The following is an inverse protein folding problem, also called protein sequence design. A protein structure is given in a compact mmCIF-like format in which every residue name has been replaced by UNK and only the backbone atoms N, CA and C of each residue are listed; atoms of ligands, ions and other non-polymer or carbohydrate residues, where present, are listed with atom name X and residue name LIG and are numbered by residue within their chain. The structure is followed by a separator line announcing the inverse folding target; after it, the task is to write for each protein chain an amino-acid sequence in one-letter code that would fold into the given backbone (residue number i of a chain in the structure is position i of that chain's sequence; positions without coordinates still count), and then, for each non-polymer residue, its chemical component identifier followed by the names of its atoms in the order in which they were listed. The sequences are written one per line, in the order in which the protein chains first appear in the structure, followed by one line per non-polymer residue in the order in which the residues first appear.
data_IF_637394566796
#
_entry.id   IF_637394566796
#
_cell.length_a   1.000
_cell.length_b   1.000
_cell.length_c   1.000
_cell.angle_alpha   90.00
_cell.angle_beta   90.00
_cell.angle_gamma   90.00
#
_symmetry.space_group_name_H-M   'P 1'
#
loop_
_entity.id
_entity.type
_entity.pdbx_description
1 polymer ?
#
# COMPACT_ATOMS: atom_id res chain seq x y z
N UNK A 1 18.32 0.04 9.53
CA UNK A 1 18.14 -0.61 8.14
C UNK A 1 16.36 -0.60 8.38
N UNK A 2 15.99 -1.43 9.30
CA UNK A 2 14.52 -1.45 9.35
C UNK A 2 13.78 0.14 8.69
N UNK A 3 14.35 0.73 8.69
CA UNK A 3 13.78 2.33 8.42
C UNK A 3 13.84 2.44 7.34
N UNK A 4 14.91 1.82 6.37
CA UNK A 4 14.73 2.13 5.25
C UNK A 4 13.91 0.80 4.19
N UNK A 5 13.25 -0.03 4.92
CA UNK A 5 12.15 -1.12 4.31
C UNK A 5 10.98 -0.17 3.76
N UNK A 6 10.39 -0.25 2.75
CA UNK A 6 9.36 0.58 2.24
C UNK A 6 7.92 -0.82 2.80
N UNK A 7 7.16 0.11 3.73
CA UNK A 7 6.35 -0.69 4.64
C UNK A 7 5.08 -1.06 3.26
N UNK A 8 5.06 -0.29 1.98
CA UNK A 8 3.98 -0.81 1.22
C UNK A 8 4.15 -2.47 0.81
N UNK A 9 5.51 -2.90 1.20
CA UNK A 9 5.66 -4.14 0.55
C UNK A 9 5.11 -5.72 1.30
N UNK A 10 4.17 -4.81 2.20
CA UNK A 10 3.61 -5.67 2.89
C UNK A 10 2.02 -6.06 2.22
N UNK A 11 1.36 -4.93 1.96
CA UNK A 11 -0.27 -5.20 1.10
C UNK A 11 0.53 -6.08 -0.18
N UNK A 12 1.26 -5.87 -1.09
CA UNK A 12 2.19 -6.83 -1.81
C UNK A 12 1.89 -8.38 -2.00
N UNK A 13 2.53 -8.68 -1.01
CA UNK A 13 3.22 -9.57 0.03
C UNK A 13 1.92 -10.25 0.24
N UNK A 14 0.95 -9.58 0.93
CA UNK A 14 -0.32 -9.91 1.34
C UNK A 14 -1.10 -10.76 0.15
N UNK A 15 -1.12 -9.69 -0.54
CA UNK A 15 -2.16 -10.31 -2.11
C UNK A 15 -1.68 -11.56 -3.15
N UNK A 16 -0.30 -11.23 -2.89
CA UNK A 16 0.43 -12.50 -3.56
C UNK A 16 0.19 -13.99 -3.24
N UNK A 17 0.27 -13.52 -1.45
CA UNK A 17 0.10 -15.01 -1.05
C UNK A 17 -1.38 -14.94 -1.17
N UNK A 18 -2.48 -14.30 -0.49
CA UNK A 18 -3.98 -14.91 -1.36
C UNK A 18 -4.31 -15.61 -3.10
N UNK A 19 -3.20 -14.61 -3.86
CA UNK A 19 -3.53 -15.32 -5.11
C UNK A 19 -2.82 -16.52 -5.36
N UNK A 20 -2.10 -17.03 -4.55
CA UNK A 20 -1.22 -18.18 -4.94
C UNK A 20 -1.79 -19.14 -4.04
N UNK A 21 -2.72 -19.14 -3.36
CA UNK A 21 -3.93 -19.72 -2.69
C UNK A 21 -2.88 -20.18 -0.78
N UNK A 22 -2.25 -19.21 -0.46
CA UNK A 22 -1.00 -19.70 1.01
C UNK A 22 -1.47 -18.93 2.01
N UNK A 23 -3.22 -17.99 1.84
CA UNK A 23 -3.92 -17.75 2.76
C UNK A 23 -4.81 -18.39 3.07
N UNK A 24 -5.08 -19.89 2.45
CA UNK A 24 -6.60 -20.55 2.76
C UNK A 24 -7.06 -21.06 1.48
N UNK A 25 -7.93 -22.20 1.32
CA UNK A 25 -8.29 -22.38 0.14
C UNK A 25 -9.01 -21.33 -0.73
N UNK A 26 -8.81 -21.31 -2.20
CA UNK A 26 -9.43 -20.92 -3.44
C UNK A 26 -8.89 -19.67 -4.13
N UNK A 27 -7.48 -19.03 -3.86
CA UNK A 27 -7.00 -18.41 -3.99
C UNK A 27 -7.69 -16.78 -4.39
N UNK A 28 -7.80 -16.85 -5.52
CA UNK A 28 -8.57 -15.03 -5.70
C UNK A 28 -10.00 -15.14 -5.40
N UNK A 29 -10.82 -15.68 -5.66
CA UNK A 29 -12.10 -16.28 -5.20
C UNK A 29 -11.90 -15.66 -3.56
N UNK A 30 -11.07 -16.22 -3.07
CA UNK A 30 -10.92 -15.82 -1.28
C UNK A 30 -11.29 -14.34 -1.27
N UNK A 31 -10.64 -13.42 -1.82
CA UNK A 31 -10.61 -11.80 -1.63
C UNK A 31 -12.44 -11.47 -1.38
N UNK A 32 -13.37 -12.21 -2.01
CA UNK A 32 -14.21 -12.17 -2.16
C UNK A 32 -15.23 -12.14 -0.98
N UNK A 33 -14.67 -13.45 -0.44
CA UNK A 33 -15.23 -14.03 0.82
C UNK A 33 -15.43 -12.98 2.10
N UNK A 34 -16.62 -12.64 2.46
CA UNK A 34 -16.85 -12.02 3.88
C UNK A 34 -16.16 -12.44 4.92
N UNK A 35 -15.24 -11.55 5.73
CA UNK A 35 -14.90 -11.97 6.97
C UNK A 35 -15.38 -11.36 8.16
N UNK A 36 -16.13 -10.10 7.98
CA UNK A 36 -16.92 -9.63 8.99
C UNK A 36 -18.07 -9.22 8.45
N UNK A 37 -19.21 -9.37 9.16
CA UNK A 37 -20.62 -9.46 8.71
C UNK A 37 -21.36 -8.50 10.08
N UNK A 38 -21.67 -7.70 10.00
CA UNK A 38 -22.40 -6.85 11.33
C UNK A 38 -23.88 -6.34 10.55
N UNK A 39 -24.32 -6.40 11.70
CA UNK A 39 -25.88 -5.26 11.62
C UNK A 39 -25.51 -4.42 12.06
N UNK A 40 -25.94 -3.13 11.14
CA UNK A 40 -25.94 -2.05 11.91
C UNK A 40 -27.08 -1.05 12.64
N UNK A 41 -27.64 -0.14 13.22
CA UNK A 41 -28.60 0.10 13.95
C UNK A 41 -29.44 0.60 12.79
N UNK A 42 -29.18 0.78 11.87
CA UNK A 42 -30.21 1.68 10.87
C UNK A 42 -30.82 0.36 9.92
N UNK A 43 -30.52 -0.80 10.60
CA UNK A 43 -30.80 -2.16 9.96
C UNK A 43 -30.32 -2.67 8.58
N UNK A 44 -28.85 -2.03 8.27
CA UNK A 44 -28.43 -2.26 7.19
C UNK A 44 -27.18 -3.47 7.56
N UNK A 45 -27.36 -4.37 6.58
CA UNK A 45 -26.10 -5.51 6.85
C UNK A 45 -25.07 -5.03 6.47
N UNK A 46 -23.51 -4.93 7.10
CA UNK A 46 -22.43 -4.19 6.70
C UNK A 46 -21.68 -5.08 6.74
N UNK A 47 -20.42 -6.06 5.57
CA UNK A 47 -19.83 -6.47 5.09
C UNK A 47 -18.00 -6.10 4.90
N UNK A 48 -17.43 -6.88 5.32
CA UNK A 48 -16.27 -6.62 4.80
C UNK A 48 -15.56 -7.63 4.35
N UNK A 49 -15.06 -7.71 3.24
CA UNK A 49 -14.33 -8.94 2.82
C UNK A 49 -12.83 -8.90 2.93
N UNK A 50 -12.08 -10.36 2.34
CA UNK A 50 -10.46 -10.29 2.75
C UNK A 50 -9.81 -8.97 1.32
N UNK A 51 -10.36 -8.84 0.52
CA UNK A 51 -9.87 -7.54 -0.31
C UNK A 51 -9.92 -6.63 0.48
N UNK A 52 -11.20 -6.21 0.92
CA UNK A 52 -11.21 -4.93 1.67
C UNK A 52 -10.40 -4.64 2.69
N UNK A 53 -10.16 -5.73 3.76
CA UNK A 53 -9.66 -5.59 4.76
C UNK A 53 -7.93 -5.62 4.16
N UNK A 54 -7.44 -5.89 2.87
CA UNK A 54 -6.22 -5.81 2.09
C UNK A 54 -5.97 -4.53 1.95
N UNK A 55 -7.17 -3.82 1.37
CA UNK A 55 -6.75 -2.05 1.00
C UNK A 55 -7.04 -1.81 2.49
N UNK A 56 -7.37 -1.81 3.60
CA UNK A 56 -7.63 -1.41 5.19
C UNK A 56 -6.63 -0.91 5.69
N UNK A 57 -5.83 -2.34 5.50
CA UNK A 57 -4.35 -2.93 5.81
C UNK A 57 -3.21 -1.72 5.10
N UNK A 58 -3.86 -1.35 3.92
CA UNK A 58 -2.58 -0.76 3.18
C UNK A 58 -2.74 0.94 3.02
N UNK A 59 -4.08 1.29 3.86
CA UNK A 59 -4.25 2.21 4.02
C UNK A 59 -3.65 3.04 5.30
N UNK A 60 -3.63 1.84 6.64
CA UNK A 60 -2.99 2.13 7.27
C UNK A 60 -1.46 2.28 7.57
N UNK A 61 -1.21 1.33 6.45
CA UNK A 61 0.69 1.75 6.27
C UNK A 61 0.64 2.58 5.60
N UNK A 62 0.03 3.15 4.43
CA UNK A 62 0.45 4.24 3.66
C UNK A 62 0.30 5.70 4.82
N UNK A 63 -0.50 5.94 6.31
CA UNK A 63 -0.30 6.17 6.91
C UNK A 63 1.25 6.33 7.62
N UNK A 64 1.76 4.72 7.92
CA UNK A 64 2.89 5.01 8.94
C UNK A 64 4.13 5.65 7.71
N UNK A 65 3.54 5.09 6.57
CA UNK A 65 4.68 5.28 5.33
C UNK A 65 4.93 6.83 5.54
N UNK A 66 4.11 7.70 5.48
CA UNK A 66 4.08 9.20 5.38
C UNK A 66 4.60 9.50 6.85
N UNK A 67 4.42 8.79 8.24
CA UNK A 67 5.04 9.22 9.50
C UNK A 67 6.63 9.47 9.30
N UNK A 68 7.04 8.08 8.78
CA UNK A 68 8.22 7.82 8.27
C UNK A 68 9.25 8.66 7.82
N UNK A 69 8.36 9.01 6.53
CA UNK A 69 9.04 10.27 5.48
C UNK A 69 8.95 11.39 6.55
N UNK A 70 8.55 11.84 6.95
CA UNK A 70 8.51 13.17 7.97
C UNK A 70 9.82 13.15 8.69
N UNK A 71 10.10 11.81 9.43
CA UNK A 71 10.65 11.54 10.20
C UNK A 71 12.12 11.44 10.07
N UNK A 72 12.19 11.19 8.66
CA UNK A 72 13.65 10.75 8.14
C UNK A 72 13.79 11.32 6.95
N UNK A 73 13.51 12.75 7.05
CA UNK A 73 13.91 13.80 6.56
C UNK A 73 13.93 14.22 4.89
N UNK A 74 13.04 12.94 4.54
CA UNK A 74 12.98 12.72 3.09
C UNK A 74 13.75 11.97 2.41
N UNK A 75 14.77 11.03 3.19
CA UNK A 75 15.78 10.58 2.49
C UNK A 75 16.01 9.84 1.24
N UNK A 76 16.23 10.14 0.42
CA UNK A 76 16.46 9.45 -0.75
C UNK A 76 16.42 7.86 -1.20
N UNK A 77 17.31 7.49 -0.51
CA UNK A 77 16.85 6.22 -0.62
C UNK A 77 15.75 5.60 -0.48
N UNK A 78 15.08 6.01 0.37
CA UNK A 78 13.60 5.73 1.53
C UNK A 78 12.41 5.91 0.19
N UNK A 79 12.62 7.17 -1.05
CA UNK A 79 12.23 7.50 -1.46
C UNK A 79 12.51 6.37 -2.84
N UNK A 80 13.50 5.79 -3.21
CA UNK A 80 14.00 5.29 -4.64
C UNK A 80 13.15 4.01 -4.09
N UNK A 81 13.36 3.42 -2.79
CA UNK A 81 13.31 2.15 -2.61
C UNK A 81 10.62 2.25 -2.47
N UNK A 82 10.75 2.95 -2.29
CA UNK A 82 8.71 3.51 -2.58
C UNK A 82 8.54 3.57 -4.15
N UNK A 83 9.54 3.88 -4.82
CA UNK A 83 9.28 4.23 -5.95
C UNK A 83 9.40 2.90 -6.82
N UNK A 84 10.25 1.82 -6.52
CA UNK A 84 10.55 0.83 -6.63
C UNK A 84 9.13 -0.26 -6.65
N UNK A 85 9.19 -0.30 -5.27
CA UNK A 85 7.93 -1.01 -5.05
C UNK A 85 6.75 -0.72 -5.54
N UNK A 86 6.17 0.67 -6.27
CA UNK A 86 5.51 1.00 -7.17
C UNK A 86 5.20 0.80 -8.51
N UNK A 87 6.81 0.23 -8.97
CA UNK A 87 7.02 -0.26 -10.20
C UNK A 87 6.66 -1.76 -10.31
N UNK A 88 7.16 -2.47 -9.27
CA UNK A 88 6.68 -3.99 -8.84
C UNK A 88 5.22 -4.12 -8.97
N UNK A 89 4.26 -2.77 -8.50
CA UNK A 89 2.74 -3.11 -8.72
C UNK A 89 2.32 -3.17 -9.52
N UNK A 90 3.23 -2.22 -10.73
CA UNK A 90 2.84 -1.62 -11.53
C UNK A 90 3.03 -2.45 -12.51
N UNK A 91 4.13 -3.43 -13.21
CA UNK A 91 4.65 -4.15 -13.42
C UNK A 91 3.60 -5.69 -13.53
N UNK A 92 3.53 -5.81 -12.42
CA UNK A 92 2.34 -6.92 -12.16
C UNK A 92 0.93 -6.71 -12.47
N UNK A 93 0.62 -5.68 -12.40
CA UNK A 93 -0.50 -5.23 -12.48
C UNK A 93 -1.08 -5.68 -14.07
N UNK A 94 0.34 -5.08 -14.88
CA UNK A 94 0.11 -5.06 -16.31
C UNK A 94 0.68 -6.76 -17.30
N UNK A 95 1.28 -7.47 -16.27
CA UNK A 95 1.87 -8.62 -16.91
C UNK A 95 1.20 -9.64 -16.38
N UNK A 96 0.06 -9.89 -15.30
CA UNK A 96 -0.06 -11.08 -14.22
C UNK A 96 -1.61 -10.97 -14.33
N UNK A 97 -2.04 -12.12 -15.26
CA UNK A 97 -3.21 -12.09 -15.03
C UNK A 97 -4.37 -11.99 -13.90
N UNK A 98 -3.37 -12.68 -12.99
CA UNK A 98 -4.70 -12.74 -11.47
C UNK A 98 -4.26 -11.57 -10.82
N UNK A 99 -3.51 -10.70 -10.84
CA UNK A 99 -3.30 -9.22 -10.61
C UNK A 99 -4.18 -8.07 -11.20
N UNK A 100 -4.96 -8.39 -12.08
CA UNK A 100 -5.99 -7.49 -13.12
C UNK A 100 -7.00 -7.50 -12.05
N UNK A 101 -7.15 -6.85 -11.31
CA UNK A 101 -8.67 -7.20 -9.97
C UNK A 101 -8.35 -5.75 -9.78
N UNK A 102 -9.80 -5.49 -9.47
CA UNK A 102 -9.51 -3.68 -8.55
C UNK A 102 -9.25 -3.88 -7.30
N UNK A 103 -8.85 -4.77 -6.15
CA UNK A 103 -8.46 -4.81 -5.14
C UNK A 103 -6.93 -4.17 -5.33
N UNK A 104 -6.02 -5.70 -6.41
CA UNK A 104 -4.43 -4.58 -7.17
C UNK A 104 -4.47 -3.68 -7.30
N UNK A 105 -5.65 -2.94 -8.20
CA UNK A 105 -5.25 -1.28 -8.47
C UNK A 105 -5.43 -0.56 -7.65
N UNK A 106 -6.51 -0.80 -6.39
CA UNK A 106 -6.48 -0.01 -5.49
C UNK A 106 -5.50 0.03 -4.57
N UNK A 107 -4.29 -1.16 -4.34
CA UNK A 107 -3.55 -1.48 -3.42
C UNK A 107 -2.46 -0.76 -4.52
N UNK A 108 -2.04 -0.33 -5.84
CA UNK A 108 -1.23 0.23 -6.45
C UNK A 108 -1.47 1.50 -6.84
N UNK A 109 -2.54 2.11 -6.26
CA UNK A 109 -3.09 3.12 -6.07
C UNK A 109 -2.33 3.99 -5.02
N UNK A 110 -2.62 2.98 -3.95
CA UNK A 110 -1.82 3.80 -2.60
C UNK A 110 -0.57 3.74 -2.60
N UNK A 111 -0.28 3.03 -3.25
CA UNK A 111 1.45 2.68 -3.37
C UNK A 111 2.05 4.11 -4.11
N UNK A 112 1.29 4.10 -5.36
CA UNK A 112 1.14 5.59 -6.03
C UNK A 112 1.21 6.97 -5.29
N UNK A 113 0.33 7.22 -4.46
CA UNK A 113 -0.04 8.32 -2.91
C UNK A 113 0.94 8.45 -2.24
N UNK A 114 1.80 6.82 -1.80
CA UNK A 114 3.10 6.61 -0.75
C UNK A 114 4.38 7.60 -1.48
N UNK A 115 4.59 7.20 -3.06
CA UNK A 115 5.45 7.72 -3.82
C UNK A 115 5.42 9.45 -3.87
N UNK A 116 4.15 9.70 -4.52
CA UNK A 116 3.87 11.01 -4.62
C UNK A 116 3.88 11.58 -3.35
N UNK A 117 3.24 11.18 -2.32
CA UNK A 117 3.95 11.95 -0.57
C UNK A 117 5.24 12.23 -0.54
N UNK A 118 5.89 11.02 -0.88
CA UNK A 118 7.13 10.51 -0.52
C UNK A 118 7.99 11.79 -1.65
N UNK A 119 7.83 12.33 -2.23
CA UNK A 119 8.32 13.25 -3.46
C UNK A 119 8.18 14.45 -2.76
N UNK A 120 6.88 14.87 -2.12
CA UNK A 120 6.89 16.11 -1.93
C UNK A 120 7.35 16.54 -0.57
N UNK A 121 7.40 15.63 0.37
CA UNK A 121 8.38 15.81 1.77
C UNK A 121 9.68 16.23 1.45
N UNK A 122 10.22 15.18 0.35
CA UNK A 122 11.76 15.48 0.22
C UNK A 122 11.93 16.73 -1.00
N UNK A 123 10.73 17.18 -1.45
CA UNK A 123 11.23 18.58 -1.95
C UNK A 123 11.75 19.55 -1.23
N UNK A 124 10.32 19.67 0.02
CA UNK A 124 9.99 20.44 0.75
C UNK A 124 11.41 20.59 1.92
N UNK A 125 12.04 19.15 1.96
CA UNK A 125 12.72 19.07 3.05
C UNK A 125 14.22 19.83 2.24
N UNK A 126 14.53 18.90 1.05
CA UNK A 126 15.35 19.91 0.30
C UNK A 126 15.78 21.33 0.33
N UNK A 127 14.46 21.66 0.09
CA UNK A 127 14.52 23.50 -0.02
C UNK A 127 14.73 23.89 1.26
N UNK A 128 13.60 23.55 2.58
CA UNK A 128 14.34 24.14 3.55
C UNK A 128 15.88 23.80 3.72
N UNK A 129 16.51 22.89 3.28
CA UNK A 129 17.89 22.69 3.30
C UNK A 129 19.25 23.89 2.70
N UNK A 130 18.29 24.05 1.86
CA UNK A 130 19.08 24.73 0.47
C UNK A 130 18.77 26.37 1.20
N UNK A 131 17.59 26.57 1.94
CA UNK A 131 17.06 28.12 2.33
C UNK A 131 17.97 28.35 3.68
N UNK A 132 18.30 27.24 4.86
CA UNK A 132 19.26 27.16 6.03
C UNK A 132 20.30 28.14 5.21
N UNK A 133 21.11 27.20 4.64
CA UNK A 133 22.39 27.21 3.72
C UNK A 133 22.55 28.05 3.79
N UNK A 134 22.37 29.20 3.00
CA UNK A 134 22.45 30.83 2.73
C UNK A 134 22.49 31.51 4.43
#
# INVERSE_FOLDING_TARGET
MVNAVPLMIIPFILYNMSMLGLMGSGGLPSLQNDIIVLSMISGAMWSMSLGDLFIVVALGVLFFEILKATRNDGSLTNHMLSMLVFITFLVEFLLVQDAATQVFFILMTIALIDVVGGLVVFIRTAGRDVSIGL
#
